data_IF_089438139628
#
_entry.id   IF_089438139628
#
_cell.length_a   1.000
_cell.length_b   1.000
_cell.length_c   1.000
_cell.angle_alpha   90.00
_cell.angle_beta   90.00
_cell.angle_gamma   90.00
#
_symmetry.space_group_name_H-M   'P 1'
#
loop_
_entity.id
_entity.type
_entity.pdbx_description
1 polymer ?
#
# COMPACT_ATOMS: atom_id res chain seq x y z
N UNK A 1 -11.79 -13.43 -10.26
CA UNK A 1 -12.11 -12.07 -10.83
C UNK A 1 -10.68 -10.64 -10.15
N UNK A 2 -10.35 -10.69 -8.62
CA UNK A 2 -9.31 -9.74 -8.92
C UNK A 2 -7.88 -10.16 -9.57
N UNK A 3 -7.79 -11.59 -8.86
CA UNK A 3 -6.59 -11.74 -10.16
C UNK A 3 -6.76 -11.67 -11.89
N UNK A 4 -7.91 -11.88 -11.96
CA UNK A 4 -7.93 -11.48 -13.85
C UNK A 4 -7.15 -9.72 -13.78
N UNK A 5 -8.13 -9.03 -12.89
CA UNK A 5 -7.65 -7.54 -12.81
C UNK A 5 -5.96 -7.36 -12.61
N UNK A 6 -5.56 -7.90 -11.53
CA UNK A 6 -3.76 -7.75 -11.06
C UNK A 6 -3.30 -7.99 -12.55
N UNK A 7 -3.50 -9.13 -13.71
CA UNK A 7 -3.05 -9.68 -14.67
C UNK A 7 -3.16 -8.63 -15.47
N UNK A 8 -4.51 -8.10 -15.89
CA UNK A 8 -4.44 -6.93 -16.97
C UNK A 8 -4.11 -5.86 -16.63
N UNK A 9 -3.76 -5.61 -15.51
CA UNK A 9 -2.91 -3.94 -15.42
C UNK A 9 -1.26 -4.34 -15.28
N UNK A 10 -1.27 -5.48 -14.59
CA UNK A 10 0.54 -5.54 -14.46
C UNK A 10 1.10 -4.94 -15.90
N UNK A 11 1.05 -5.25 -17.04
CA UNK A 11 1.44 -4.44 -18.49
C UNK A 11 1.62 -3.23 -18.45
N UNK A 12 0.28 -2.55 -17.95
CA UNK A 12 -0.20 -0.94 -18.18
C UNK A 12 0.34 -0.70 -16.74
N UNK A 13 0.98 -1.34 -15.93
CA UNK A 13 1.72 -0.38 -14.49
C UNK A 13 3.21 -0.15 -15.54
N UNK A 14 3.54 -1.33 -16.30
CA UNK A 14 5.16 -0.98 -16.58
C UNK A 14 5.76 -2.23 -16.18
N UNK A 15 4.96 -3.38 -15.44
CA UNK A 15 5.56 -4.02 -15.06
C UNK A 15 5.62 -5.50 -15.22
N UNK A 16 5.66 -5.61 -16.36
CA UNK A 16 5.61 -7.04 -17.71
C UNK A 16 4.43 -8.14 -17.16
N UNK A 17 4.71 -9.33 -17.38
CA UNK A 17 4.27 -10.69 -16.99
C UNK A 17 4.27 -10.54 -14.96
N UNK A 18 2.82 -10.53 -15.02
CA UNK A 18 3.08 -10.52 -13.11
C UNK A 18 2.51 -11.55 -12.43
N UNK A 19 2.24 -12.75 -13.41
CA UNK A 19 1.66 -14.26 -13.28
C UNK A 19 2.49 -14.63 -11.85
N UNK A 20 3.66 -14.68 -12.02
CA UNK A 20 4.44 -15.10 -11.00
C UNK A 20 4.83 -13.96 -10.12
N UNK A 21 5.03 -13.39 -10.46
CA UNK A 21 5.46 -11.90 -9.70
C UNK A 21 4.26 -11.56 -8.22
N UNK A 22 4.96 -10.90 -6.83
CA UNK A 22 4.24 -10.49 -6.00
C UNK A 22 3.87 -9.11 -6.35
N UNK A 23 3.64 -8.40 -7.43
CA UNK A 23 3.63 -7.31 -7.78
C UNK A 23 2.60 -6.97 -9.07
N UNK A 24 1.76 -6.00 -8.99
CA UNK A 24 1.06 -5.01 -8.12
C UNK A 24 0.52 -5.66 -6.57
N UNK A 25 0.15 -5.11 -5.88
CA UNK A 25 -0.73 -5.26 -4.76
C UNK A 25 -2.08 -4.74 -4.97
N UNK A 26 -2.92 -5.90 -4.94
CA UNK A 26 -3.98 -5.25 -4.76
C UNK A 26 -5.40 -4.99 -4.18
N UNK A 27 -5.27 -3.80 -3.71
CA UNK A 27 -6.26 -3.18 -2.70
C UNK A 27 -7.38 -2.56 -3.24
N UNK A 28 -8.69 -3.35 -2.36
CA UNK A 28 -9.83 -2.82 -2.11
C UNK A 28 -10.47 -1.89 -0.79
N UNK A 29 -10.63 -0.81 -1.88
CA UNK A 29 -11.21 0.37 -0.90
C UNK A 29 -12.99 0.72 -0.81
N UNK A 30 -12.99 0.80 0.76
CA UNK A 30 -14.58 1.40 1.17
C UNK A 30 -15.04 2.51 2.08
N UNK A 31 -15.64 3.41 1.89
CA UNK A 31 -15.66 3.85 3.21
C UNK A 31 -15.61 3.58 4.38
N UNK A 32 -14.30 4.67 5.16
CA UNK A 32 -14.22 4.40 6.30
C UNK A 32 -15.15 3.90 7.29
N UNK A 33 -14.82 3.09 7.92
CA UNK A 33 -16.29 2.27 9.29
C UNK A 33 -15.56 2.58 10.85
N UNK A 34 -14.66 3.35 11.05
CA UNK A 34 -14.05 3.83 12.58
C UNK A 34 -13.53 4.75 12.32
N UNK A 35 -13.98 5.99 11.98
CA UNK A 35 -13.91 7.23 11.97
C UNK A 35 -12.25 7.45 11.25
N UNK A 36 -11.82 6.58 10.61
CA UNK A 36 -10.79 6.82 9.69
C UNK A 36 -10.75 7.53 8.50
N UNK A 37 -9.73 7.76 7.64
CA UNK A 37 -10.06 8.12 6.46
C UNK A 37 -10.96 7.29 5.05
N UNK A 38 -9.99 5.93 5.40
CA UNK A 38 -10.39 4.93 4.61
C UNK A 38 -10.72 3.78 4.95
N UNK A 39 -11.15 2.43 4.37
CA UNK A 39 -11.09 1.26 4.58
C UNK A 39 -10.45 0.33 3.60
N UNK A 40 -9.58 -0.27 4.25
CA UNK A 40 -8.72 -1.33 2.90
C UNK A 40 -8.75 -2.64 3.24
N UNK A 41 -8.70 -3.83 2.31
CA UNK A 41 -8.43 -4.84 2.47
C UNK A 41 -7.88 -4.86 1.08
N UNK A 42 -6.26 -5.41 1.40
CA UNK A 42 -4.78 -5.28 0.25
C UNK A 42 -4.68 -7.18 0.24
N UNK A 43 -4.40 -7.53 -1.08
CA UNK A 43 -3.99 -8.89 -1.43
C UNK A 43 -2.60 -8.96 -1.76
N UNK A 44 -1.62 -9.67 -1.13
CA UNK A 44 -0.49 -9.57 -1.48
C UNK A 44 0.26 -11.12 -2.27
N UNK A 45 -0.03 -11.53 -3.56
CA UNK A 45 -0.94 -10.73 -4.37
C UNK A 45 -2.16 -11.90 -4.10
N UNK A 46 -1.86 -13.39 -3.40
CA UNK A 46 -3.12 -14.46 -3.41
C UNK A 46 -3.38 -14.55 -2.18
N UNK A 47 -3.16 -14.05 -1.30
CA UNK A 47 -3.97 -14.11 0.23
C UNK A 47 -4.06 -12.58 0.91
N UNK A 48 -5.75 -12.72 1.26
CA UNK A 48 -5.53 -11.00 2.25
C UNK A 48 -4.48 -10.92 2.90
N UNK A 49 -4.32 -9.60 3.32
CA UNK A 49 -3.39 -9.10 4.10
C UNK A 49 -3.88 -9.12 5.48
N UNK A 50 -3.25 -9.40 7.02
CA UNK A 50 -4.01 -9.65 8.19
C UNK A 50 -4.20 -7.71 8.38
N UNK A 51 -3.22 -7.03 7.80
CA UNK A 51 -3.59 -5.43 8.61
C UNK A 51 -2.90 -5.36 7.01
N UNK A 52 -2.40 -3.75 7.16
CA UNK A 52 -1.78 -3.70 5.52
C UNK A 52 -0.21 -3.66 5.35
N UNK A 53 0.07 -3.04 3.88
CA UNK A 53 1.72 -2.90 4.25
C UNK A 53 2.27 -1.40 4.18
N UNK A 54 3.23 -1.50 5.04
CA UNK A 54 3.42 0.38 5.24
C UNK A 54 3.77 0.85 3.73
N UNK A 55 4.23 0.24 2.63
CA UNK A 55 3.83 1.34 1.43
C UNK A 55 2.48 0.98 1.29
N UNK A 56 2.14 0.26 1.16
CA UNK A 56 0.52 -0.38 0.76
C UNK A 56 0.21 0.97 1.16
N UNK A 57 -0.39 1.25 2.60
CA UNK A 57 -0.58 2.54 3.28
C UNK A 57 -0.37 3.66 2.27
N UNK A 58 0.72 3.92 1.99
CA UNK A 58 1.18 4.86 1.49
C UNK A 58 0.66 5.19 0.46
N UNK A 59 0.84 4.17 -0.62
CA UNK A 59 0.22 4.55 -2.25
C UNK A 59 -1.48 4.54 -2.08
N UNK A 60 -2.11 3.92 -0.87
CA UNK A 60 -3.61 4.28 -0.52
C UNK A 60 -3.96 5.83 -0.42
N UNK A 61 -3.14 5.96 0.33
CA UNK A 61 -2.85 7.68 1.49
C UNK A 61 -2.84 8.67 0.20
N UNK A 62 -1.67 8.08 -1.16
CA UNK A 62 -1.34 9.34 -2.40
C UNK A 62 -2.60 8.84 -2.80
N UNK A 63 -3.13 7.59 -3.23
CA UNK A 63 -4.60 7.90 -3.47
C UNK A 63 -5.69 8.67 -3.25
N UNK A 64 -5.99 8.30 -2.13
CA UNK A 64 -7.07 9.64 -1.12
C UNK A 64 -6.61 10.75 -1.74
N UNK A 65 -5.76 11.45 -1.90
CA UNK A 65 -5.31 12.86 -2.05
C UNK A 65 -5.35 13.47 -3.62
N UNK A 66 -5.34 12.35 -4.67
CA UNK A 66 -4.91 12.42 -5.90
C UNK A 66 -6.40 12.88 -6.82
N UNK A 67 -6.95 13.25 -7.40
CA UNK A 67 -7.77 13.92 -7.90
C UNK A 67 -8.52 13.15 -9.11
N UNK A 68 -10.00 12.60 -8.78
CA UNK A 68 -10.44 11.55 -9.69
C UNK A 68 -10.11 10.08 -9.55
N UNK A 69 -8.79 9.93 -8.77
CA UNK A 69 -8.60 8.36 -8.01
C UNK A 69 -9.91 8.21 -7.73
N UNK A 70 -10.13 6.51 -7.82
CA UNK A 70 -10.97 5.95 -6.62
C UNK A 70 -11.26 5.94 -5.19
N UNK A 71 -9.93 6.09 -4.70
CA UNK A 71 -9.78 6.34 -3.42
C UNK A 71 -10.36 7.79 -2.69
N UNK A 72 -10.01 8.73 -3.83
CA UNK A 72 -10.51 10.23 -3.50
C UNK A 72 -11.94 10.20 -3.02
N UNK A 73 -12.41 9.37 -4.34
CA UNK A 73 -14.34 9.49 -4.13
C UNK A 73 -14.50 8.52 -3.32
N UNK A 74 -14.20 7.43 -2.82
CA UNK A 74 -14.54 6.62 -1.81
C UNK A 74 -14.52 7.24 -0.40
N UNK A 75 -13.19 8.03 -0.74
CA UNK A 75 -12.71 8.80 1.11
C UNK A 75 -13.73 10.23 1.08
N UNK A 76 -14.21 11.12 0.23
CA UNK A 76 -14.61 12.05 -0.17
C UNK A 76 -13.71 13.04 0.63
N UNK A 77 -12.71 13.45 0.07
CA UNK A 77 -11.42 14.27 0.65
C UNK A 77 -11.29 15.44 -0.58
N UNK A 78 -11.08 16.67 0.17
CA UNK A 78 -10.80 17.32 -1.42
C UNK A 78 -9.47 17.89 -1.30
N UNK A 79 -8.78 17.81 -2.27
CA UNK A 79 -7.52 17.67 -2.65
C UNK A 79 -6.92 19.17 -2.38
N UNK A 80 -5.05 19.12 -1.64
CA UNK A 80 -5.12 20.44 -0.87
C UNK A 80 -3.66 20.15 -0.85
N UNK A 81 -3.17 21.36 -1.08
CA UNK A 81 -1.80 21.14 -0.86
C UNK A 81 -1.25 21.00 0.59
N UNK A 82 0.02 21.05 0.97
CA UNK A 82 0.66 20.99 2.78
C UNK A 82 0.46 19.58 3.08
N UNK A 83 0.63 19.74 4.40
CA UNK A 83 0.79 18.74 5.45
C UNK A 83 -0.51 18.27 5.67
N UNK A 84 -0.81 16.40 5.78
CA UNK A 84 -1.97 16.13 6.05
C UNK A 84 -2.05 14.59 6.74
N UNK A 85 -2.81 13.90 7.37
CA UNK A 85 -2.73 13.01 8.45
C UNK A 85 -3.61 12.43 7.89
N UNK A 86 -4.06 11.12 7.11
CA UNK A 86 -4.53 10.08 6.95
C UNK A 86 -5.02 8.91 7.95
N UNK A 87 -5.89 8.35 8.25
CA UNK A 87 -6.03 6.98 8.67
C UNK A 87 -7.00 6.00 7.66
N UNK A 88 -5.71 4.81 7.73
CA UNK A 88 -5.85 4.03 7.11
C UNK A 88 -6.48 2.58 7.35
N UNK A 89 -7.43 2.66 7.66
CA UNK A 89 -8.20 1.64 8.32
C UNK A 89 -7.84 0.12 7.29
N UNK A 90 -7.54 -0.72 8.71
CA UNK A 90 -7.29 -2.02 7.76
C UNK A 90 -7.77 -3.46 8.92
N UNK A 91 -8.08 -4.63 8.67
CA UNK A 91 -8.71 -5.59 9.33
C UNK A 91 -8.69 -5.74 10.88
N UNK A 92 -7.59 -5.30 11.14
CA UNK A 92 -6.94 -4.99 12.75
C UNK A 92 -6.70 -3.93 13.43
N UNK A 93 -6.99 -2.45 12.38
CA UNK A 93 -7.13 -1.21 13.18
C UNK A 93 -6.86 -0.28 11.98
N UNK A 94 -5.92 0.82 12.09
CA UNK A 94 -5.49 1.79 11.33
C UNK A 94 -3.96 1.90 11.32
N UNK A 95 -3.44 2.41 10.32
CA UNK A 95 -2.47 3.33 10.07
C UNK A 95 -2.63 4.48 9.94
N UNK A 96 -2.07 5.77 10.67
CA UNK A 96 -1.68 6.97 10.58
C UNK A 96 -0.24 6.99 9.52
N UNK A 97 -0.89 7.59 7.76
CA UNK A 97 0.27 7.61 7.05
C UNK A 97 0.16 9.57 7.21
N UNK A 98 0.85 10.35 7.62
CA UNK A 98 1.58 11.39 7.02
C UNK A 98 2.35 12.21 6.38
N UNK A 99 1.56 12.96 5.39
CA UNK A 99 2.45 13.32 4.08
C UNK A 99 2.32 14.94 3.48
N UNK A 100 3.24 15.03 3.15
CA UNK A 100 3.47 16.94 2.76
C UNK A 100 3.40 16.43 1.15
N UNK A 101 2.11 16.77 0.37
CA UNK A 101 2.10 16.80 -1.01
C UNK A 101 1.81 17.93 -1.51
N UNK A 102 1.81 18.43 -2.88
CA UNK A 102 1.78 19.44 -3.64
C UNK A 102 1.15 19.14 -4.62
N UNK A 103 -0.53 19.98 -4.85
CA UNK A 103 -1.66 19.36 -5.83
C UNK A 103 -1.43 19.94 -6.41
N UNK A 104 -1.10 20.46 -8.23
CA UNK A 104 -1.33 21.20 -9.37
C UNK A 104 -2.13 20.69 -10.33
N UNK A 105 -3.09 21.23 -10.57
CA UNK A 105 -4.08 20.33 -11.12
C UNK A 105 -4.65 18.86 -11.23
N UNK A 106 -4.50 17.85 -11.47
CA UNK A 106 -4.44 16.86 -11.97
C UNK A 106 -3.44 15.80 -10.98
N UNK A 107 -2.29 16.51 -10.83
CA UNK A 107 -1.22 16.08 -10.75
C UNK A 107 -0.79 16.44 -9.05
N UNK A 108 -0.20 15.07 -8.56
CA UNK A 108 0.04 15.12 -7.39
C UNK A 108 1.56 14.49 -6.91
N UNK A 109 2.63 15.79 -6.16
CA UNK A 109 3.30 15.31 -6.03
C UNK A 109 3.45 15.18 -4.36
N UNK A 110 4.29 13.68 -4.03
CA UNK A 110 4.14 13.93 -2.68
C UNK A 110 5.55 13.96 -2.28
N UNK A 111 5.68 15.11 -1.29
CA UNK A 111 7.30 15.62 -0.97
C UNK A 111 7.92 14.75 0.06
N UNK A 112 6.94 14.11 1.36
CA UNK A 112 7.50 13.44 2.27
C UNK A 112 6.28 12.65 2.45
N UNK A 113 6.58 11.27 3.35
CA UNK A 113 5.63 10.54 3.48
C UNK A 113 6.20 10.11 5.46
N UNK A 114 5.76 9.86 5.90
CA UNK A 114 6.07 9.54 7.30
C UNK A 114 5.33 8.43 8.09
N UNK A 115 5.46 7.54 8.90
CA UNK A 115 4.44 6.46 9.44
C UNK A 115 5.12 6.28 10.67
N UNK A 116 4.68 5.40 11.70
CA UNK A 116 5.34 5.34 13.15
C UNK A 116 5.29 3.74 12.95
N UNK A 117 6.70 3.17 13.59
CA UNK A 117 6.83 1.98 13.15
C UNK A 117 7.44 1.28 14.41
N UNK A 118 7.39 -0.03 15.50
CA UNK A 118 8.38 -0.79 15.50
C UNK A 118 9.03 -1.70 15.42
N UNK A 119 10.10 -1.62 15.95
CA UNK A 119 11.33 -2.76 15.92
C UNK A 119 11.78 -3.52 17.08
N UNK A 120 11.95 -4.79 17.33
CA UNK A 120 12.64 -5.60 18.48
C UNK A 120 14.19 -6.60 17.93
N UNK A 121 14.85 -6.67 18.39
CA UNK A 121 15.43 -7.95 18.15
C UNK A 121 15.31 -9.23 18.49
N UNK A 122 15.21 -10.40 17.92
CA UNK A 122 14.58 -11.59 18.21
C UNK A 122 15.78 -12.53 18.17
N UNK A 123 16.85 -12.67 17.24
CA UNK A 123 17.65 -13.21 17.76
C UNK A 123 19.20 -12.45 17.08
N UNK A 124 20.60 -13.14 17.69
CA UNK A 124 21.71 -12.77 17.02
C UNK A 124 22.27 -14.05 17.47
N UNK A 125 22.68 -14.12 15.98
CA UNK A 125 23.75 -15.59 15.85
C UNK A 125 24.16 -15.65 14.25
N UNK A 126 24.40 -17.17 14.01
CA UNK A 126 24.61 -17.71 13.06
C UNK A 126 23.46 -18.54 12.61
N UNK A 127 23.06 -18.20 11.10
CA UNK A 127 22.06 -19.33 10.46
C UNK A 127 22.79 -20.34 9.49
N UNK A 128 22.24 -21.43 10.06
CA UNK A 128 23.02 -22.79 8.79
C UNK A 128 22.34 -22.96 8.13
N UNK A 129 22.44 -23.59 6.76
CA UNK A 129 22.20 -24.31 5.87
C UNK A 129 23.01 -25.36 5.59
N UNK A 130 22.14 -26.39 4.88
CA UNK A 130 23.05 -27.76 4.16
C UNK A 130 24.21 -27.11 3.26
N UNK A 131 25.23 -27.89 2.73
CA UNK A 131 25.81 -27.59 1.82
C UNK A 131 25.52 -27.54 0.43
N UNK A 132 24.37 -28.27 0.46
CA UNK A 132 24.09 -28.55 -0.88
C UNK A 132 22.89 -27.96 -1.42
N UNK A 133 22.25 -27.00 -0.37
CA UNK A 133 21.99 -25.83 -0.81
C UNK A 133 22.58 -24.50 -1.09
N UNK A 134 23.81 -24.65 -1.05
CA UNK A 134 24.61 -23.16 -1.13
C UNK A 134 25.58 -23.42 -2.55
N UNK A 135 25.95 -24.68 -2.87
CA UNK A 135 26.82 -24.84 -4.04
C UNK A 135 25.97 -25.11 -5.35
N UNK A 136 25.72 -23.35 -5.97
CA UNK A 136 25.68 -23.27 -7.28
C UNK A 136 26.49 -24.44 -8.18
N UNK A 137 27.05 -25.58 -7.84
CA UNK A 137 27.69 -26.75 -8.91
C UNK A 137 27.03 -27.75 -8.70
#
# INVERSE_FOLDING_TARGET
RIEEIRLTVGPRMNLGDVARKTVPKMCLVSPARHAGTIHTRTFIPHRVHEAIGVLGAVSVATACVTPGSVAAQVAGLASRSGPQRLEIEHPTGFFTVEMDVTVRGATVTVNRSALLRTARKLMQGEVFVPESVWSEA
#
